data_IF_954262665044
#
_entry.id   IF_954262665044
#
_cell.length_a   1.000
_cell.length_b   1.000
_cell.length_c   1.000
_cell.angle_alpha   90.00
_cell.angle_beta   90.00
_cell.angle_gamma   90.00
#
_symmetry.space_group_name_H-M   'P 1'
#
loop_
_entity.id
_entity.type
_entity.pdbx_description
1 polymer ?
#
# COMPACT_ATOMS: atom_id res chain seq x y z
N UNK A 1 15.94 -28.91 29.06
CA UNK A 1 17.04 -27.76 28.51
C UNK A 1 16.75 -27.25 27.24
N UNK A 2 15.68 -26.22 26.64
CA UNK A 2 15.41 -26.22 25.68
C UNK A 2 16.88 -24.96 25.19
N UNK A 3 16.95 -25.92 24.06
CA UNK A 3 18.73 -25.05 22.79
C UNK A 3 18.05 -24.08 22.28
N UNK A 4 17.93 -23.07 22.81
CA UNK A 4 17.75 -21.93 21.87
C UNK A 4 18.92 -21.67 20.66
N UNK A 5 18.52 -22.21 19.88
CA UNK A 5 19.18 -21.55 18.80
C UNK A 5 19.63 -20.36 17.59
N UNK A 6 20.92 -20.19 17.70
CA UNK A 6 21.47 -19.05 17.61
C UNK A 6 20.84 -18.43 16.72
N UNK A 7 20.64 -17.21 16.87
CA UNK A 7 19.83 -15.87 15.66
C UNK A 7 20.88 -16.00 14.72
N UNK A 8 21.01 -16.64 13.16
CA UNK A 8 21.79 -15.69 12.72
C UNK A 8 21.38 -14.51 11.85
N UNK A 9 22.60 -13.84 12.45
CA UNK A 9 22.17 -12.79 12.10
C UNK A 9 22.28 -12.56 10.63
N UNK A 10 21.73 -12.24 10.04
CA UNK A 10 21.38 -12.00 8.63
C UNK A 10 22.14 -10.71 7.89
N UNK A 11 23.47 -11.03 7.26
CA UNK A 11 24.18 -9.51 6.73
C UNK A 11 23.58 -9.21 5.79
N UNK A 12 22.54 -9.65 5.47
CA UNK A 12 21.80 -8.87 3.89
C UNK A 12 20.40 -8.56 4.01
N UNK A 13 19.95 -7.62 3.81
CA UNK A 13 18.42 -7.10 3.65
C UNK A 13 17.85 -7.89 2.78
N UNK A 14 16.67 -8.59 3.15
CA UNK A 14 16.02 -9.23 2.12
C UNK A 14 15.66 -8.03 1.32
N UNK A 15 15.70 -8.64 -0.59
CA UNK A 15 14.93 -7.78 -1.55
C UNK A 15 13.35 -7.39 -1.03
N UNK A 16 13.15 -6.21 -1.12
CA UNK A 16 11.73 -5.64 -0.60
C UNK A 16 10.62 -6.39 -1.35
N UNK A 17 10.92 -6.57 -3.12
CA UNK A 17 10.21 -7.27 -3.89
C UNK A 17 9.95 -8.95 -3.73
N UNK A 18 10.88 -8.93 -3.71
CA UNK A 18 11.58 -10.77 -3.71
C UNK A 18 11.46 -11.55 -2.70
N UNK A 19 12.38 -10.77 -1.84
CA UNK A 19 12.50 -11.46 -0.31
C UNK A 19 11.70 -11.27 0.85
N UNK A 20 10.17 -10.23 0.57
CA UNK A 20 9.33 -10.07 1.90
C UNK A 20 8.17 -11.27 1.12
N UNK A 21 7.97 -11.50 2.28
CA UNK A 21 5.86 -11.94 2.06
C UNK A 21 4.93 -10.78 1.92
N UNK A 22 4.07 -11.27 0.79
CA UNK A 22 2.98 -10.07 1.10
C UNK A 22 2.18 -9.86 2.71
N UNK A 23 2.61 -10.67 3.17
CA UNK A 23 1.87 -11.10 4.91
C UNK A 23 1.07 -12.26 5.02
N UNK A 24 0.77 -12.31 6.07
CA UNK A 24 0.48 -14.08 6.79
C UNK A 24 -1.28 -13.92 6.58
N UNK A 25 -1.84 -12.70 6.87
CA UNK A 25 -3.11 -12.60 6.38
C UNK A 25 -3.77 -11.82 5.25
N UNK A 26 -2.68 -11.74 3.76
CA UNK A 26 -3.28 -11.32 2.84
C UNK A 26 -4.08 -12.12 2.21
N UNK A 27 -5.03 -11.39 1.51
CA UNK A 27 -5.37 -10.39 0.91
C UNK A 27 -6.07 -9.36 2.20
N UNK A 28 -6.47 -10.10 3.59
CA UNK A 28 -7.31 -9.27 4.54
C UNK A 28 -6.29 -7.47 5.41
N UNK A 29 -5.24 -8.60 5.39
CA UNK A 29 -3.67 -7.38 6.05
C UNK A 29 -2.41 -7.73 4.75
N UNK A 30 -1.78 -7.12 3.96
CA UNK A 30 -0.87 -6.88 3.53
C UNK A 30 0.38 -6.45 4.23
N UNK A 31 1.95 -6.54 3.96
CA UNK A 31 2.58 -6.12 3.73
C UNK A 31 2.84 -4.64 2.72
N UNK A 32 3.57 -3.33 3.23
CA UNK A 32 3.59 -2.69 1.97
C UNK A 32 4.79 -2.46 2.38
N UNK A 33 5.67 -2.31 1.09
CA UNK A 33 6.58 -1.44 1.45
C UNK A 33 6.32 0.05 0.75
N UNK A 34 6.91 0.84 1.40
CA UNK A 34 7.18 2.23 1.21
C UNK A 34 7.95 3.20 0.57
N UNK A 35 7.99 3.26 -0.88
CA UNK A 35 8.81 4.16 -1.26
C UNK A 35 9.13 5.40 -1.25
N UNK A 36 7.79 6.03 -1.26
CA UNK A 36 7.52 7.44 -1.23
C UNK A 36 6.68 8.18 -0.48
N UNK A 37 6.80 8.87 0.37
CA UNK A 37 5.73 9.82 1.47
C UNK A 37 5.31 10.99 1.16
N UNK A 38 4.29 11.60 1.61
CA UNK A 38 3.46 13.18 1.41
C UNK A 38 4.46 14.05 0.82
N UNK A 39 5.63 14.26 1.41
CA UNK A 39 6.57 15.33 1.24
C UNK A 39 7.87 15.43 0.79
N UNK A 40 8.04 14.40 0.02
CA UNK A 40 8.66 13.81 -1.06
C UNK A 40 8.50 14.67 -1.68
N UNK A 41 9.83 15.52 -1.92
CA UNK A 41 10.10 16.28 -3.63
C UNK A 41 10.50 15.83 -4.98
N UNK A 42 10.85 14.42 -4.54
CA UNK A 42 11.63 13.56 -5.96
C UNK A 42 10.59 12.46 -6.13
N UNK A 43 10.37 11.47 -6.78
CA UNK A 43 9.99 10.36 -7.17
C UNK A 43 10.91 9.30 -6.91
N UNK A 44 10.62 8.47 -5.77
CA UNK A 44 11.56 7.02 -5.56
C UNK A 44 11.34 6.31 -5.98
N UNK A 45 11.96 5.02 -6.17
CA UNK A 45 11.48 3.57 -7.04
C UNK A 45 12.78 2.29 -6.72
N UNK A 46 11.90 1.13 -6.47
CA UNK A 46 12.87 0.65 -6.00
C UNK A 46 13.34 -0.06 -7.56
N UNK A 47 15.35 -0.11 -7.60
CA UNK A 47 15.86 -0.79 -8.15
C UNK A 47 15.63 -1.71 -8.46
N UNK A 48 14.82 -2.79 -9.04
CA UNK A 48 14.43 -4.25 -9.45
C UNK A 48 15.05 -5.47 -9.23
N UNK A 49 16.68 -5.31 -9.76
CA UNK A 49 17.94 -5.78 -9.62
C UNK A 49 18.32 -5.88 -8.16
N UNK A 50 18.83 -4.61 -7.70
CA UNK A 50 19.89 -4.81 -6.31
C UNK A 50 18.60 -4.58 -5.40
N UNK A 51 17.21 -3.68 -5.04
CA UNK A 51 16.50 -3.89 -3.86
C UNK A 51 16.83 -2.63 -3.39
N UNK A 52 17.81 -1.98 -3.80
CA UNK A 52 17.55 -0.24 -3.39
C UNK A 52 16.92 0.88 -3.99
N UNK A 53 16.50 1.68 -2.78
CA UNK A 53 15.57 3.03 -3.37
C UNK A 53 17.12 3.42 -4.34
N UNK A 54 15.91 4.00 -5.89
CA UNK A 54 16.89 5.35 -6.51
C UNK A 54 16.04 6.07 -6.41
N UNK A 55 16.51 7.61 -6.94
CA UNK A 55 15.39 8.84 -7.17
C UNK A 55 15.37 8.45 -9.27
N UNK A 56 14.35 8.43 -9.40
CA UNK A 56 13.57 7.97 -10.34
C UNK A 56 13.59 9.89 -11.43
N UNK A 57 12.84 10.66 -10.89
CA UNK A 57 12.50 11.89 -11.18
C UNK A 57 12.35 12.99 -10.27
N UNK A 58 12.63 14.44 -10.50
CA UNK A 58 11.64 15.28 -9.39
C UNK A 58 10.41 15.27 -9.57
N UNK A 59 9.61 15.29 -8.58
CA UNK A 59 8.06 15.44 -8.48
C UNK A 59 7.54 17.01 -8.34
N UNK A 60 6.68 17.05 -9.65
CA UNK A 60 6.09 18.25 -9.17
C UNK A 60 4.56 18.27 -9.34
N UNK A 61 3.94 19.47 -8.59
CA UNK A 61 3.09 19.89 -8.10
C UNK A 61 1.62 19.07 -8.00
N UNK A 62 1.35 18.41 -9.39
CA UNK A 62 0.57 17.76 -9.81
C UNK A 62 1.00 16.18 -9.70
N UNK A 63 2.23 15.91 -9.61
CA UNK A 63 2.23 14.43 -9.38
C UNK A 63 2.73 14.15 -8.04
N UNK A 64 2.53 15.10 -6.71
CA UNK A 64 3.16 14.56 -5.67
C UNK A 64 1.89 13.66 -5.04
N UNK A 65 2.08 12.85 -4.60
CA UNK A 65 1.14 11.39 -3.86
C UNK A 65 1.09 11.85 -2.53
N UNK A 66 -0.99 12.19 -2.33
CA UNK A 66 -1.32 12.52 -1.25
C UNK A 66 -1.04 11.36 -0.41
N UNK A 67 -0.73 10.65 -0.31
CA UNK A 67 -0.71 9.22 0.49
C UNK A 67 0.99 8.72 0.47
N UNK A 68 1.22 7.43 1.50
CA UNK A 68 1.91 6.91 1.51
C UNK A 68 2.20 6.22 -0.18
N UNK A 69 2.62 5.74 -0.47
CA UNK A 69 3.08 4.97 -1.68
C UNK A 69 4.25 3.87 -1.63
N UNK A 70 3.57 3.20 -2.48
CA UNK A 70 4.29 2.21 -3.07
C UNK A 70 4.24 0.52 -3.25
N UNK A 71 4.36 -0.43 -2.94
CA UNK A 71 3.96 -1.67 -3.68
C UNK A 71 4.07 -2.85 -2.36
N UNK A 72 3.33 -3.89 -3.09
CA UNK A 72 3.03 -4.73 -2.22
C UNK A 72 3.97 -6.36 -2.83
N UNK A 73 5.13 -6.51 -1.23
CA UNK A 73 6.00 -7.64 -1.91
C UNK A 73 5.59 -8.56 -2.51
N UNK A 74 6.51 -9.19 -3.34
CA UNK A 74 5.61 -10.72 -3.95
C UNK A 74 4.13 -10.61 -4.83
N UNK A 75 3.93 -9.53 -5.36
CA UNK A 75 2.55 -9.34 -5.91
C UNK A 75 3.49 -9.00 -7.26
N UNK A 76 2.57 -8.89 -8.69
CA UNK A 76 3.16 -8.97 -9.69
C UNK A 76 1.94 -8.32 -10.93
N UNK A 77 1.83 -7.06 -11.16
CA UNK A 77 0.31 -6.62 -12.12
C UNK A 77 1.10 -7.33 -13.73
N UNK A 78 0.36 -8.69 -13.75
CA UNK A 78 0.78 -9.15 -15.09
C UNK A 78 -0.37 -9.91 -15.93
N UNK A 79 -0.81 -10.95 -16.62
CA UNK A 79 -1.51 -11.31 -17.44
C UNK A 79 -2.98 -10.87 -16.71
N UNK A 80 -2.94 -11.43 -15.36
CA UNK A 80 -4.40 -12.02 -15.00
C UNK A 80 -5.06 -10.77 -14.38
N UNK A 81 -3.97 -9.44 -14.24
CA UNK A 81 -4.10 -7.70 -13.43
C UNK A 81 -5.10 -7.53 -15.15
N UNK A 82 -3.95 -7.58 -16.24
CA UNK A 82 -4.56 -7.30 -17.38
C UNK A 82 -5.89 -7.49 -18.23
N UNK A 83 -5.99 -9.04 -17.50
CA UNK A 83 -7.46 -9.54 -18.14
C UNK A 83 -8.63 -9.01 -17.14
N UNK A 84 -8.78 -9.11 -15.83
CA UNK A 84 -9.32 -8.16 -15.37
C UNK A 84 -9.56 -6.77 -15.59
N UNK A 85 -8.71 -5.94 -16.06
CA UNK A 85 -8.46 -4.76 -16.11
C UNK A 85 -9.60 -4.69 -17.86
N UNK A 86 -8.95 -5.74 -19.03
CA UNK A 86 -9.87 -5.82 -20.36
C UNK A 86 -11.39 -5.91 -19.91
N UNK A 87 -12.06 -6.90 -19.21
CA UNK A 87 -12.98 -7.71 -18.69
C UNK A 87 -13.86 -6.51 -18.23
N UNK A 88 -13.18 -5.10 -17.03
CA UNK A 88 -14.08 -4.53 -16.33
C UNK A 88 -14.30 -2.79 -16.93
N UNK A 89 -13.36 -2.75 -18.05
CA UNK A 89 -13.29 -1.36 -18.78
C UNK A 89 -14.04 -1.73 -19.96
N UNK A 90 -13.82 -2.96 -20.68
CA UNK A 90 -14.38 -3.27 -22.29
C UNK A 90 -13.29 -2.66 -23.38
N UNK A 91 -12.08 -2.59 -22.74
CA UNK A 91 -10.84 -2.16 -23.53
C UNK A 91 -10.18 -3.66 -23.49
N UNK A 92 -9.74 -3.42 -25.16
CA UNK A 92 -8.85 -4.54 -25.84
C UNK A 92 -7.47 -4.24 -25.80
N UNK A 93 -6.69 -5.31 -25.66
CA UNK A 93 -4.94 -5.34 -26.31
C UNK A 93 -4.61 -4.46 -24.35
N UNK A 94 -4.70 -4.14 -23.16
CA UNK A 94 -4.17 -3.92 -22.53
C UNK A 94 -3.51 -5.16 -21.83
N UNK A 95 -1.79 -4.83 -21.20
CA UNK A 95 -1.45 -5.35 -20.69
C UNK A 95 -0.78 -5.12 -19.19
N UNK A 96 -0.46 -6.05 -18.60
CA UNK A 96 0.14 -5.90 -17.20
C UNK A 96 1.32 -5.01 -17.64
N UNK A 97 1.94 -4.45 -16.50
CA UNK A 97 3.21 -3.58 -16.65
C UNK A 97 4.48 -4.38 -16.01
N UNK A 98 4.04 -5.27 -15.19
CA UNK A 98 5.36 -6.06 -15.31
C UNK A 98 5.86 -5.75 -13.65
N UNK A 99 5.46 -4.82 -13.18
CA UNK A 99 5.74 -4.34 -12.05
C UNK A 99 4.81 -4.90 -10.48
N UNK A 100 4.97 -4.35 -9.53
CA UNK A 100 4.71 -5.25 -8.13
C UNK A 100 3.27 -4.18 -8.85
N UNK A 101 2.32 -4.81 -7.73
CA UNK A 101 1.00 -4.22 -7.34
C UNK A 101 1.68 -3.07 -6.41
N UNK A 102 0.73 -1.68 -7.01
CA UNK A 102 1.01 -0.47 -6.29
C UNK A 102 -0.26 -0.27 -5.65
N UNK A 103 0.29 -0.02 -4.18
CA UNK A 103 -0.51 0.15 -2.95
C UNK A 103 -0.51 2.10 -2.86
N UNK A 104 -1.77 2.84 -2.15
CA UNK A 104 -1.97 3.98 -1.25
C UNK A 104 -1.97 3.82 -0.37
N UNK A 105 -1.76 3.81 0.75
CA UNK A 105 -1.54 3.37 2.11
C UNK A 105 -2.44 4.95 3.11
N UNK A 106 -3.74 5.28 3.54
CA UNK A 106 -4.03 6.51 4.16
C UNK A 106 -3.58 6.31 5.60
N UNK A 107 -3.37 7.79 5.85
CA UNK A 107 -2.48 7.29 7.36
C UNK A 107 -3.05 8.82 7.73
N UNK A 108 -3.30 8.57 9.16
CA UNK A 108 -3.24 10.37 9.99
C UNK A 108 -1.77 10.56 10.20
N UNK A 109 -0.80 9.91 10.17
CA UNK A 109 0.98 9.44 10.87
C UNK A 109 1.68 10.75 9.27
N UNK A 110 2.25 11.62 10.19
CA UNK A 110 3.57 12.06 9.28
C UNK A 110 4.40 11.45 9.36
N UNK A 111 4.93 10.70 8.28
CA UNK A 111 6.50 9.76 7.74
C UNK A 111 7.60 10.93 7.32
N UNK A 112 9.02 10.66 7.64
CA UNK A 112 9.84 11.57 7.41
C UNK A 112 10.88 11.28 6.18
N UNK A 113 10.03 10.07 5.67
CA UNK A 113 10.88 9.43 4.60
C UNK A 113 10.38 7.95 4.17
N UNK A 114 10.57 7.29 3.16
CA UNK A 114 9.92 6.15 2.48
C UNK A 114 11.27 5.08 3.09
N UNK A 115 11.18 4.18 2.29
CA UNK A 115 11.97 2.91 3.09
C UNK A 115 11.66 1.80 3.94
N UNK A 116 10.53 1.76 3.96
CA UNK A 116 10.69 1.20 5.32
C UNK A 116 9.13 0.10 4.61
N UNK A 117 8.95 -1.02 5.90
CA UNK A 117 7.69 -1.94 5.67
C UNK A 117 6.14 -1.28 6.76
N UNK A 118 5.17 -1.46 6.39
CA UNK A 118 3.93 -1.55 7.37
C UNK A 118 2.95 -2.78 6.90
N UNK A 119 2.43 -2.46 7.64
CA UNK A 119 0.78 -3.47 7.55
C UNK A 119 -0.62 -2.40 7.58
N UNK A 120 -0.71 -2.83 6.37
CA UNK A 120 -1.60 -2.13 5.82
C UNK A 120 -3.17 -2.95 5.37
N UNK A 121 -4.35 -2.41 5.33
CA UNK A 121 -5.60 -3.14 5.30
C UNK A 121 -6.10 -2.54 4.05
N UNK A 122 -6.55 -4.09 2.69
CA UNK A 122 -6.90 -2.99 1.78
C UNK A 122 -8.61 -2.60 1.85
N UNK A 123 -8.69 -1.25 1.28
CA UNK A 123 -10.29 -1.24 1.34
C UNK A 123 -11.39 -0.77 0.16
N UNK A 124 -9.98 -0.69 -0.90
CA UNK A 124 -10.86 -0.65 -2.15
C UNK A 124 -9.47 -0.45 -3.43
N UNK A 125 -9.46 0.24 -4.65
CA UNK A 125 -8.35 -0.15 -5.64
C UNK A 125 -8.98 0.91 -6.95
N UNK A 126 -8.27 2.00 -7.39
CA UNK A 126 -8.28 2.45 -8.69
C UNK A 126 -7.81 1.66 -9.85
N UNK A 127 -8.91 1.57 -10.73
CA UNK A 127 -8.24 0.97 -11.91
C UNK A 127 -7.96 2.54 -13.01
N UNK A 128 -6.33 1.95 -13.21
CA UNK A 128 -6.00 2.69 -14.29
C UNK A 128 -5.39 2.17 -15.01
N UNK A 129 -5.42 2.90 -16.85
CA UNK A 129 -4.48 2.19 -17.88
C UNK A 129 -3.22 3.59 -18.33
N UNK A 130 -2.78 3.20 -18.32
CA UNK A 130 -1.73 3.97 -18.36
C UNK A 130 -0.47 3.45 -20.42
N UNK A 131 -1.00 4.28 -21.21
CA UNK A 131 -0.18 3.67 -22.74
C UNK A 131 -0.44 2.22 -23.21
N UNK A 132 -1.46 1.68 -22.63
CA UNK A 132 -2.02 0.36 -22.82
C UNK A 132 -1.91 -0.44 -21.66
N UNK A 133 -1.07 -0.37 -20.58
CA UNK A 133 -0.61 -1.11 -19.74
C UNK A 133 -1.78 -1.14 -18.05
N UNK A 134 -2.46 -2.22 -17.70
CA UNK A 134 -3.22 -2.05 -16.38
C UNK A 134 -1.89 -1.55 -15.31
N UNK A 135 -2.55 -0.34 -14.88
CA UNK A 135 -1.72 0.82 -13.58
C UNK A 135 -2.43 0.59 -12.59
N UNK A 136 -3.34 -0.46 -12.10
CA UNK A 136 -4.14 -0.62 -10.84
C UNK A 136 -3.23 -0.31 -9.45
N UNK A 137 -4.30 0.44 -8.62
CA UNK A 137 -3.10 0.71 -7.60
C UNK A 137 -4.29 -0.11 -6.66
N UNK A 138 -4.39 -0.36 -5.17
CA UNK A 138 -4.58 -0.49 -4.02
C UNK A 138 -4.94 0.76 -3.36
N UNK A 139 -5.47 0.94 -2.65
CA UNK A 139 -6.00 1.84 -1.61
C UNK A 139 -6.20 1.17 -0.48
N UNK A 140 -5.69 1.48 0.78
CA UNK A 140 -5.90 1.12 1.76
C UNK A 140 -5.27 1.84 2.79
N UNK A 141 -5.43 1.43 4.07
CA UNK A 141 -5.35 2.12 5.25
C UNK A 141 -3.99 1.58 5.99
N UNK A 142 -3.23 2.45 7.03
CA UNK A 142 -2.46 1.63 7.70
C UNK A 142 -3.50 1.33 8.77
N UNK A 143 -2.86 -0.25 9.02
CA UNK A 143 -3.72 -1.25 10.43
C UNK A 143 -3.59 -0.53 11.66
N UNK A 144 -2.52 0.26 12.00
CA UNK A 144 -2.05 0.98 13.30
C UNK A 144 -3.36 2.07 13.02
N UNK A 145 -3.87 2.39 12.29
CA UNK A 145 -5.20 3.84 12.32
C UNK A 145 -6.27 3.25 12.69
N UNK A 146 -6.65 2.29 12.06
CA UNK A 146 -8.01 1.59 11.70
C UNK A 146 -8.76 1.37 13.09
N UNK A 147 -7.71 0.69 13.90
CA UNK A 147 -8.53 1.37 15.33
C UNK A 147 -8.72 2.24 16.37
N UNK A 148 -8.13 3.18 15.87
CA UNK A 148 -8.24 4.92 16.17
C UNK A 148 -9.66 5.16 15.33
N UNK A 149 -9.90 4.95 14.01
CA UNK A 149 -10.48 5.65 13.32
C UNK A 149 -11.98 5.07 13.80
N UNK A 150 -11.92 3.58 13.73
CA UNK A 150 -13.06 2.66 14.37
C UNK A 150 -13.58 3.14 15.65
N UNK A 151 -12.53 3.48 16.39
CA UNK A 151 -12.87 3.79 17.94
C UNK A 151 -13.60 5.70 18.05
N UNK A 152 -13.10 6.52 17.32
CA UNK A 152 -13.70 7.64 16.49
C UNK A 152 -15.10 7.38 16.01
N UNK A 153 -15.28 6.64 14.95
CA UNK A 153 -16.73 6.47 14.33
C UNK A 153 -18.06 5.76 15.55
N UNK A 154 -17.15 4.87 16.64
CA UNK A 154 -18.28 4.88 17.70
C UNK A 154 -18.54 5.22 18.26
N UNK A 155 -17.37 6.01 18.98
CA UNK A 155 -17.96 7.67 20.29
C UNK A 155 -18.62 8.76 19.40
N UNK A 156 -18.54 8.53 18.33
CA UNK A 156 -19.40 9.72 17.21
C UNK A 156 -20.91 8.88 17.51
N UNK A 157 -21.09 7.76 16.85
CA UNK A 157 -22.22 7.41 16.70
C UNK A 157 -22.91 6.86 18.12
N UNK A 158 -22.39 6.67 19.46
CA UNK A 158 -23.12 6.62 20.33
C UNK A 158 -23.27 8.42 21.04
N UNK A 159 -22.61 9.00 20.81
CA UNK A 159 -23.01 10.31 20.91
C UNK A 159 -24.27 11.11 20.43
N UNK A 160 -24.79 10.59 19.28
CA UNK A 160 -25.50 10.64 18.43
C UNK A 160 -27.10 9.83 19.11
N UNK A 161 -26.89 8.84 19.01
CA UNK A 161 -27.68 7.93 19.83
C UNK A 161 -28.34 8.88 20.91
N UNK A 162 -26.51 9.19 22.12
CA UNK A 162 -27.81 9.67 23.37
C UNK A 162 -28.68 11.04 22.87
N UNK A 163 -28.40 11.92 22.20
CA UNK A 163 -28.47 12.81 21.52
C UNK A 163 -29.97 12.57 21.11
N UNK A 164 -30.64 11.96 20.28
CA UNK A 164 -31.62 11.47 19.82
C UNK A 164 -32.76 11.05 21.08
N UNK A 165 -32.01 10.04 21.93
CA UNK A 165 -33.32 9.71 22.95
C UNK A 165 -33.22 11.21 23.99
N UNK A 166 -32.40 11.36 24.34
CA UNK A 166 -33.00 13.27 25.05
C UNK A 166 -33.87 14.27 23.87
N UNK A 167 -33.78 13.98 22.96
CA UNK A 167 -34.93 14.96 22.43
C UNK A 167 -36.54 13.62 22.36
N UNK A 168 -36.79 12.67 22.42
CA UNK A 168 -37.85 12.13 22.04
C UNK A 168 -38.15 11.64 23.36
N UNK A 169 -37.43 12.04 24.92
CA UNK A 169 -37.84 12.18 26.02
C UNK A 169 -38.71 13.48 26.43
#
# INVERSE_FOLDING_TARGET
>A
MSTKMPREISLFQAHPWHGVAPGEEAPGTVNAYIEIVPTDAVKYELDKQSGHLRVDRPQRFSSMCPSLYGFIPQSYCGEQVAQLCCERTGTRGIQGDGDPMDICVLTEKTFAQGNFFLHAEPIGGLRMIDVQQADDKIISVLQADLHTAISKILTSVQKLSSIASSIIS
#
